data_IF_032543661808
#
_entry.id   IF_032543661808
#
_cell.length_a   1.000
_cell.length_b   1.000
_cell.length_c   1.000
_cell.angle_alpha   90.00
_cell.angle_beta   90.00
_cell.angle_gamma   90.00
#
_symmetry.space_group_name_H-M   'P 1'
#
loop_
_entity.id
_entity.type
_entity.pdbx_description
1 polymer ?
#
# COMPACT_ATOMS: atom_id res chain seq x y z
N UNK A 1 -14.08 18.24 -3.13
CA UNK A 1 -13.46 19.30 -3.53
C UNK A 1 -12.22 19.52 -2.94
N UNK A 2 -11.08 19.58 -3.21
CA UNK A 2 -10.01 20.65 -2.62
C UNK A 2 -9.37 21.94 -3.19
N UNK A 3 -9.06 22.80 -2.12
CA UNK A 3 -8.92 24.39 -2.74
C UNK A 3 -7.36 24.47 -1.88
N UNK A 4 -6.81 25.14 -3.05
CA UNK A 4 -5.19 25.41 -2.48
C UNK A 4 -4.49 26.32 -3.56
N UNK A 5 -3.97 27.54 -2.86
CA UNK A 5 -3.40 28.67 -3.62
C UNK A 5 -2.50 28.58 -4.65
N UNK A 6 -2.81 28.76 -5.88
CA UNK A 6 -2.41 28.40 -7.00
C UNK A 6 -1.08 29.52 -6.99
N UNK A 7 -0.13 29.39 -7.98
CA UNK A 7 0.89 30.33 -8.32
C UNK A 7 1.18 31.99 -8.32
N UNK A 8 0.18 32.16 -8.53
CA UNK A 8 -0.33 33.74 -8.69
C UNK A 8 -1.40 33.93 -7.74
N UNK A 9 -1.70 33.62 -6.54
CA UNK A 9 -2.23 33.49 -5.67
C UNK A 9 -3.93 33.35 -5.44
N UNK A 10 -4.00 32.55 -6.82
CA UNK A 10 -5.67 32.40 -7.19
C UNK A 10 -5.86 31.10 -6.81
N UNK A 11 -7.11 31.46 -6.14
CA UNK A 11 -7.68 29.69 -5.39
C UNK A 11 -7.93 28.83 -6.33
N UNK A 12 -7.20 27.69 -6.37
CA UNK A 12 -7.55 27.13 -7.15
C UNK A 12 -8.37 25.91 -6.55
N UNK A 13 -9.34 25.46 -7.33
CA UNK A 13 -10.45 24.14 -6.81
C UNK A 13 -10.66 22.91 -8.04
N UNK A 14 -9.96 21.72 -7.08
CA UNK A 14 -10.00 20.76 -8.30
C UNK A 14 -11.24 19.53 -7.77
N UNK A 15 -11.80 18.30 -8.40
CA UNK A 15 -12.33 17.72 -7.48
C UNK A 15 -11.16 16.75 -6.82
N UNK A 16 -11.55 16.15 -5.66
CA UNK A 16 -10.53 14.95 -5.31
C UNK A 16 -10.31 13.96 -6.10
N UNK A 17 -11.04 13.29 -6.57
CA UNK A 17 -10.56 12.43 -7.85
C UNK A 17 -9.39 12.69 -9.08
N UNK A 18 -9.17 14.05 -9.08
CA UNK A 18 -8.68 14.58 -10.02
C UNK A 18 -6.95 14.65 -9.39
N UNK A 19 -6.92 14.08 -8.25
CA UNK A 19 -5.65 14.52 -7.32
C UNK A 19 -4.57 13.33 -7.19
N UNK A 20 -3.80 13.34 -7.10
CA UNK A 20 -2.87 11.45 -7.38
C UNK A 20 -2.87 11.93 -5.00
N UNK A 21 -2.44 13.13 -4.43
CA UNK A 21 -2.52 13.41 -3.51
C UNK A 21 -1.89 14.70 -2.69
N UNK A 22 -2.12 14.93 -1.61
CA UNK A 22 -1.99 16.39 -1.22
C UNK A 22 -0.72 16.27 -0.25
N UNK A 23 -0.38 17.67 0.38
CA UNK A 23 0.51 17.99 1.81
C UNK A 23 -0.72 18.73 2.43
N UNK A 24 -0.29 18.42 3.69
CA UNK A 24 -1.09 19.33 4.61
C UNK A 24 -0.36 19.37 5.93
N UNK A 25 0.35 20.57 6.22
CA UNK A 25 1.62 20.32 7.64
C UNK A 25 2.58 20.35 7.64
N UNK A 26 3.14 19.81 6.45
CA UNK A 26 4.64 18.79 5.92
C UNK A 26 4.04 17.18 5.99
N UNK A 27 3.14 16.88 6.38
CA UNK A 27 2.64 15.37 5.89
C UNK A 27 2.18 15.04 4.20
N UNK A 28 2.87 14.03 4.38
CA UNK A 28 2.02 13.71 2.55
C UNK A 28 0.94 13.07 2.59
N UNK A 29 -0.22 13.29 1.50
CA UNK A 29 -1.46 11.91 1.94
C UNK A 29 -1.80 11.65 0.60
N UNK A 30 -1.81 10.50 0.16
CA UNK A 30 -2.39 10.27 -0.97
C UNK A 30 -3.99 9.39 -1.04
N UNK A 31 -4.33 9.64 -2.10
CA UNK A 31 -4.99 9.07 -2.58
C UNK A 31 -5.18 7.83 -3.23
N UNK A 32 -6.00 6.93 -2.55
CA UNK A 32 -6.18 5.45 -2.36
C UNK A 32 -6.63 4.55 -1.43
N UNK A 33 -7.60 3.79 -2.47
CA UNK A 33 -9.09 3.06 -2.47
C UNK A 33 -9.95 4.28 -1.54
N UNK A 34 -10.21 4.98 -2.88
CA UNK A 34 -11.71 6.22 -2.19
C UNK A 34 -11.23 6.92 -1.14
N UNK A 35 -9.85 7.01 -0.54
CA UNK A 35 -9.37 7.37 0.62
C UNK A 35 -8.42 8.64 0.55
N UNK A 36 -8.09 9.29 1.37
CA UNK A 36 -6.76 9.88 1.40
C UNK A 36 -5.86 9.00 2.59
N UNK A 37 -4.72 8.73 2.35
CA UNK A 37 -4.11 8.16 3.11
C UNK A 37 -2.70 8.78 3.57
N UNK A 38 -2.79 8.37 4.98
CA UNK A 38 -1.36 9.27 5.33
C UNK A 38 0.11 8.77 4.99
N UNK A 39 0.98 8.97 4.52
CA UNK A 39 2.57 8.31 4.50
C UNK A 39 3.28 8.91 5.28
N UNK A 40 3.47 7.59 6.11
CA UNK A 40 4.82 8.26 7.51
C UNK A 40 5.72 8.39 7.18
N UNK A 41 5.96 7.34 5.69
CA UNK A 41 7.45 7.38 5.26
C UNK A 41 7.74 7.36 3.89
N UNK A 42 8.71 8.10 3.90
CA UNK A 42 8.53 8.77 2.28
C UNK A 42 9.94 8.03 2.07
N UNK A 43 10.05 7.41 0.92
CA UNK A 43 11.70 6.89 0.07
C UNK A 43 10.98 6.60 -1.12
N UNK A 44 12.73 5.81 -1.50
CA UNK A 44 11.92 5.16 -3.01
C UNK A 44 11.36 4.36 -3.15
N UNK A 45 11.02 3.14 -1.82
CA UNK A 45 9.69 2.45 -1.35
C UNK A 45 9.52 3.12 -0.80
N UNK A 46 7.95 3.62 -0.66
CA UNK A 46 7.36 4.34 0.31
C UNK A 46 5.92 3.27 1.03
N UNK A 47 5.79 3.29 2.20
CA UNK A 47 5.14 2.33 2.72
C UNK A 47 3.68 2.95 3.52
N UNK A 48 2.85 2.67 3.65
CA UNK A 48 1.59 3.16 4.26
C UNK A 48 0.84 2.05 4.60
N UNK A 49 -0.86 2.37 5.38
CA UNK A 49 -1.23 1.46 5.65
C UNK A 49 -3.00 2.20 5.66
N UNK A 50 -3.68 1.35 5.18
CA UNK A 50 -5.15 1.93 4.90
C UNK A 50 -5.94 0.85 5.37
N UNK A 51 -7.41 1.34 5.47
CA UNK A 51 -8.68 0.45 5.14
C UNK A 51 -9.42 -0.24 4.08
N UNK A 52 -9.20 -1.20 4.06
CA UNK A 52 -9.75 -1.86 2.52
C UNK A 52 -11.05 -2.60 2.52
N UNK A 53 -12.12 -2.46 2.04
CA UNK A 53 -13.31 -2.76 2.29
C UNK A 53 -13.19 -4.77 1.34
N UNK A 54 -13.50 -6.13 2.32
CA UNK A 54 -13.21 -7.04 2.04
C UNK A 54 -14.74 -7.54 1.57
N UNK A 55 -15.05 -8.56 0.91
CA UNK A 55 -16.43 -9.56 0.68
C UNK A 55 -15.79 -10.62 1.20
N UNK A 56 -16.40 -11.29 2.23
CA UNK A 56 -16.87 -12.72 2.32
C UNK A 56 -17.68 -13.05 2.04
N UNK A 57 -17.91 -14.39 1.12
CA UNK A 57 -18.69 -15.19 1.09
C UNK A 57 -18.50 -16.93 1.96
N UNK A 58 -19.44 -16.99 2.77
CA UNK A 58 -19.15 -18.18 3.74
C UNK A 58 -20.08 -19.56 2.53
N UNK A 59 -19.89 -20.41 1.40
CA UNK A 59 -20.34 -21.29 1.31
C UNK A 59 -20.10 -22.42 2.43
N UNK A 60 -21.74 -22.47 2.87
CA UNK A 60 -21.95 -23.84 3.82
C UNK A 60 -21.83 -24.72 2.90
N UNK A 61 -21.10 -25.52 3.52
CA UNK A 61 -21.33 -27.35 2.38
C UNK A 61 -22.60 -28.14 2.99
N UNK A 62 -23.46 -27.94 1.61
CA UNK A 62 -25.09 -28.79 2.04
C UNK A 62 -24.40 -29.75 2.15
N UNK A 63 -23.31 -30.88 2.34
CA UNK A 63 -23.54 -32.38 2.19
C UNK A 63 -23.92 -33.07 3.85
N UNK A 64 -23.94 -32.11 4.22
CA UNK A 64 -23.79 -33.03 6.02
C UNK A 64 -25.08 -32.78 7.04
N UNK A 65 -26.50 -32.23 6.32
CA UNK A 65 -27.74 -32.04 6.80
C UNK A 65 -28.59 -31.97 5.73
N UNK A 66 -29.80 -33.05 5.25
CA UNK A 66 -30.93 -32.86 5.08
C UNK A 66 -31.88 -32.28 5.61
N UNK A 67 -32.08 -31.98 6.51
CA UNK A 67 -33.17 -30.81 6.85
C UNK A 67 -33.20 -29.42 7.15
N UNK A 68 -31.86 -28.79 6.77
CA UNK A 68 -31.36 -27.34 6.77
C UNK A 68 -32.10 -26.69 4.91
N UNK A 69 -33.10 -26.13 5.46
CA UNK A 69 -33.54 -25.11 4.50
C UNK A 69 -32.87 -23.71 4.17
N UNK A 70 -32.54 -23.99 2.53
CA UNK A 70 -31.80 -22.65 1.77
C UNK A 70 -30.49 -22.20 2.49
N UNK A 71 -29.72 -22.93 2.15
CA UNK A 71 -28.32 -22.20 2.47
C UNK A 71 -27.93 -20.68 1.19
N UNK A 72 -29.16 -19.36 2.06
CA UNK A 72 -28.35 -18.35 0.98
C UNK A 72 -27.06 -17.87 1.68
N UNK A 73 -26.18 -17.99 0.66
CA UNK A 73 -24.56 -17.28 0.78
C UNK A 73 -24.76 -16.22 1.59
N UNK A 74 -24.57 -15.94 2.65
CA UNK A 74 -24.73 -14.17 3.38
C UNK A 74 -22.85 -13.93 2.98
N UNK A 75 -23.38 -12.76 2.10
CA UNK A 75 -22.18 -12.01 1.73
C UNK A 75 -22.25 -11.08 2.94
N UNK A 76 -20.50 -11.06 3.47
CA UNK A 76 -20.57 -9.88 4.66
C UNK A 76 -19.51 -9.02 4.13
N UNK A 77 -19.24 -7.59 4.57
CA UNK A 77 -18.70 -7.18 4.14
C UNK A 77 -17.40 -6.39 5.62
N UNK A 78 -16.21 -6.38 5.67
CA UNK A 78 -15.02 -6.37 6.53
C UNK A 78 -14.26 -4.80 6.13
N UNK A 79 -14.06 -4.48 6.90
CA UNK A 79 -13.04 -3.05 6.88
C UNK A 79 -11.73 -3.93 7.40
N UNK A 80 -10.89 -4.13 6.25
CA UNK A 80 -9.86 -4.67 6.76
C UNK A 80 -8.13 -3.36 6.72
N UNK A 81 -7.70 -3.65 7.69
CA UNK A 81 -6.30 -2.54 7.90
C UNK A 81 -4.79 -3.67 6.94
N UNK A 82 -4.91 -2.83 5.69
CA UNK A 82 -3.40 -3.37 5.21
C UNK A 82 -2.50 -2.43 5.04
N UNK A 83 -1.38 -3.11 4.73
CA UNK A 83 -0.66 -2.31 5.02
C UNK A 83 0.38 -2.47 3.28
N UNK A 84 0.64 -1.46 2.44
CA UNK A 84 1.00 -1.41 1.05
C UNK A 84 2.13 -0.46 0.75
N UNK A 85 2.98 -0.48 -0.28
CA UNK A 85 4.08 0.22 -0.70
C UNK A 85 3.86 0.58 -1.57
N UNK A 86 4.61 1.82 -2.16
CA UNK A 86 4.98 2.70 -3.09
C UNK A 86 6.23 2.35 -3.80
N UNK A 87 6.17 2.01 -5.31
CA UNK A 87 7.69 2.35 -5.90
C UNK A 87 7.68 3.07 -6.66
N UNK A 88 8.35 4.39 -5.95
CA UNK A 88 8.26 5.92 -6.69
C UNK A 88 9.46 5.42 -7.95
N UNK A 89 10.00 4.81 -8.43
CA UNK A 89 10.17 4.44 -9.55
C UNK A 89 9.33 3.97 -10.71
N UNK A 90 8.52 3.28 -10.42
CA UNK A 90 7.23 3.06 -11.27
C UNK A 90 6.22 3.56 -11.40
N UNK A 91 5.35 3.96 -9.89
CA UNK A 91 4.76 4.37 -9.61
C UNK A 91 3.45 3.75 -8.85
N UNK A 92 4.18 2.18 -9.07
CA UNK A 92 3.13 1.51 -8.37
C UNK A 92 2.61 0.77 -6.86
N UNK A 93 1.83 0.96 -6.74
CA UNK A 93 0.86 0.69 -5.77
C UNK A 93 0.75 -1.26 -5.32
N UNK A 94 1.46 -1.79 -4.21
CA UNK A 94 1.27 -2.86 -4.35
C UNK A 94 0.96 -3.60 -2.67
N UNK A 95 0.74 -4.41 -2.26
CA UNK A 95 0.94 -5.09 -0.96
C UNK A 95 1.97 -5.16 -0.49
N UNK A 96 2.40 -4.43 0.84
CA UNK A 96 3.46 -5.19 1.36
C UNK A 96 3.60 -6.64 1.82
N UNK A 97 4.58 -6.97 1.06
CA UNK A 97 4.42 -8.67 1.40
C UNK A 97 5.94 -9.11 0.91
N UNK A 98 6.66 -9.88 1.20
CA UNK A 98 7.51 -10.53 0.96
C UNK A 98 8.13 -10.97 -0.52
N UNK A 99 6.78 -10.77 -1.46
CA UNK A 99 7.42 -11.16 -2.69
C UNK A 99 7.41 -9.71 -3.53
N UNK A 100 6.73 -8.82 -3.09
CA UNK A 100 6.91 -7.73 -4.04
C UNK A 100 7.51 -6.89 -3.47
N UNK A 101 8.84 -6.84 -2.11
CA UNK A 101 9.24 -6.30 -1.51
C UNK A 101 10.81 -6.72 -2.60
N UNK A 102 10.80 -8.23 -2.40
CA UNK A 102 11.65 -8.70 -3.26
C UNK A 102 11.99 -8.21 -4.86
N UNK A 103 10.68 -7.81 -5.51
CA UNK A 103 11.06 -7.60 -6.94
C UNK A 103 11.31 -5.99 -6.62
N UNK A 104 11.75 -5.37 -5.88
CA UNK A 104 12.27 -4.15 -5.98
C UNK A 104 14.00 -4.09 -5.48
N UNK A 105 13.91 -5.44 -4.59
CA UNK A 105 15.22 -5.64 -3.76
C UNK A 105 15.93 -5.85 -5.07
N UNK A 106 15.36 -6.50 -5.85
CA UNK A 106 16.55 -6.94 -7.52
C UNK A 106 17.23 -6.04 -8.01
N UNK A 107 16.39 -4.92 -8.00
CA UNK A 107 16.92 -3.15 -8.52
C UNK A 107 18.73 -3.48 -7.73
N UNK A 108 18.81 -3.76 -6.72
CA UNK A 108 20.02 -3.63 -6.25
C UNK A 108 20.89 -5.05 -5.69
N UNK A 109 21.85 -5.39 -6.68
CA UNK A 109 21.74 -6.82 -6.78
C UNK A 109 22.32 -7.20 -5.40
N UNK A 110 23.36 -5.79 -4.71
CA UNK A 110 24.00 -6.55 -3.44
C UNK A 110 22.93 -6.88 -2.34
N UNK A 111 21.96 -5.72 -2.01
CA UNK A 111 21.22 -6.25 -1.17
C UNK A 111 20.11 -7.13 -1.41
N UNK A 112 20.15 -7.44 -2.48
CA UNK A 112 19.17 -8.70 -3.01
C UNK A 112 19.77 -9.52 -2.63
N UNK A 113 21.07 -9.70 -3.06
CA UNK A 113 21.82 -11.10 -2.61
C UNK A 113 21.55 -11.65 -1.11
N UNK A 114 22.09 -9.99 -0.22
CA UNK A 114 22.14 -10.49 1.32
C UNK A 114 20.30 -10.76 1.91
N UNK A 115 19.39 -10.55 0.84
CA UNK A 115 18.21 -11.08 1.56
C UNK A 115 17.66 -12.22 1.16
N UNK A 116 18.43 -13.25 -0.06
CA UNK A 116 18.12 -13.89 -0.20
C UNK A 116 19.19 -15.17 0.42
N UNK A 117 20.07 -14.74 1.09
CA UNK A 117 21.09 -15.38 2.32
C UNK A 117 20.11 -15.94 3.29
N UNK A 118 19.46 -14.85 3.68
CA UNK A 118 18.26 -15.64 4.62
C UNK A 118 17.28 -16.49 4.35
N UNK A 119 16.71 -17.46 5.58
CA UNK A 119 15.81 -18.29 5.74
C UNK A 119 14.56 -17.61 5.39
N UNK A 120 13.52 -18.05 4.62
CA UNK A 120 12.24 -17.53 4.66
C UNK A 120 11.66 -16.86 5.58
N UNK A 121 11.87 -17.14 7.00
CA UNK A 121 10.90 -16.79 8.13
C UNK A 121 12.03 -15.52 8.86
N UNK A 122 12.70 -15.59 8.29
CA UNK A 122 14.36 -14.34 8.79
C UNK A 122 13.69 -13.35 7.63
N UNK A 123 13.64 -13.71 6.41
CA UNK A 123 13.29 -12.41 5.22
C UNK A 123 11.87 -11.77 5.64
N UNK A 124 10.92 -12.79 6.14
CA UNK A 124 9.81 -11.98 6.24
C UNK A 124 9.71 -11.23 7.43
N UNK A 125 10.48 -11.35 8.70
CA UNK A 125 11.08 -10.43 9.75
C UNK A 125 11.82 -9.02 9.67
N UNK A 126 12.49 -9.78 8.74
CA UNK A 126 13.34 -8.08 8.22
C UNK A 126 12.95 -7.68 7.47
N UNK A 127 11.73 -7.93 6.64
CA UNK A 127 11.57 -7.04 5.45
C UNK A 127 11.38 -5.23 5.47
N UNK A 128 10.81 -5.14 6.56
CA UNK A 128 10.79 -3.50 7.11
C UNK A 128 12.63 -2.89 7.26
N UNK A 129 13.34 -3.85 7.31
CA UNK A 129 14.51 -3.48 7.76
C UNK A 129 15.11 -3.35 6.22
N UNK A 130 15.04 -4.44 5.14
CA UNK A 130 15.25 -4.33 4.24
C UNK A 130 14.76 -3.09 3.17
N UNK A 131 13.76 -2.67 3.23
CA UNK A 131 13.06 -1.57 2.79
C UNK A 131 13.95 -0.24 3.55
N UNK A 132 14.32 0.11 4.44
CA UNK A 132 14.59 0.73 4.91
C UNK A 132 16.10 0.91 4.46
N UNK A 133 17.07 0.00 4.27
CA UNK A 133 18.15 -0.48 3.99
C UNK A 133 18.57 0.04 2.57
N UNK A 134 16.80 -0.27 1.72
CA UNK A 134 17.24 0.29 0.03
C UNK A 134 16.49 1.67 0.42
N UNK A 135 15.88 2.40 0.57
CA UNK A 135 15.69 3.42 0.78
C UNK A 135 17.15 4.53 1.28
N UNK A 136 18.01 3.85 2.30
CA UNK A 136 19.24 4.60 2.99
C UNK A 136 20.22 4.62 1.78
N UNK A 137 20.36 3.34 0.66
CA UNK A 137 21.46 3.48 -0.42
C UNK A 137 20.91 3.82 -1.69
N UNK A 138 19.53 4.05 -2.01
CA UNK A 138 18.82 4.50 -3.29
C UNK A 138 17.80 5.70 -2.82
N UNK A 139 18.66 7.19 -2.30
CA UNK A 139 17.94 8.14 -2.35
C UNK A 139 16.87 8.49 -3.10
N UNK A 140 15.40 8.85 -2.63
CA UNK A 140 14.32 9.60 -3.39
C UNK A 140 14.79 10.92 -3.61
N UNK A 141 15.06 11.02 -5.38
CA UNK A 141 15.13 12.96 -5.98
C UNK A 141 13.73 12.99 -6.27
N UNK A 142 13.26 14.11 -5.96
CA UNK A 142 11.94 14.69 -6.29
C UNK A 142 12.99 16.05 -7.28
N UNK A 143 12.36 15.86 -8.42
CA UNK A 143 12.76 17.52 -9.25
C UNK A 143 11.96 18.29 -9.28
N UNK A 144 12.15 19.23 -8.85
CA UNK A 144 11.42 20.92 -8.96
C UNK A 144 10.65 20.44 -10.37
#
# INVERSE_FOLDING_TARGET
>A
MIQYNGEFGNIITVPVIEIWGYSKHGKPYILWADKLNLIPFVGKITHFITTVKVYYSNYYDTFYDPYRYDPTARVYQSDELRQFIIDMETGEIMDYNMKNVEQILKRDPELYNDFMELRKRKRSKQLFYFVSLYNAKNTLYINK
#
